data_IF_046788491370
#
_entry.id   IF_046788491370
#
_cell.length_a   1.000
_cell.length_b   1.000
_cell.length_c   1.000
_cell.angle_alpha   90.00
_cell.angle_beta   90.00
_cell.angle_gamma   90.00
#
_symmetry.space_group_name_H-M   'P 1'
#
loop_
_entity.id
_entity.type
_entity.pdbx_description
1 polymer ?
#
# COMPACT_ATOMS: atom_id res chain seq x y z
N UNK A 1 -13.26 23.85 3.67
CA UNK A 1 -12.48 23.11 2.39
C UNK A 1 -13.33 21.85 2.69
N UNK A 2 -14.43 21.19 1.52
CA UNK A 2 -14.50 19.81 1.96
C UNK A 2 -13.92 18.90 1.75
N UNK A 3 -13.93 17.81 2.37
CA UNK A 3 -13.24 16.80 2.25
C UNK A 3 -13.25 16.17 1.08
N UNK A 4 -12.61 15.69 -0.52
CA UNK A 4 -11.97 15.08 -1.46
C UNK A 4 -12.34 13.73 -0.95
N UNK A 5 -12.59 12.92 -0.17
CA UNK A 5 -12.24 12.00 0.98
C UNK A 5 -13.44 10.72 0.95
N UNK A 6 -13.39 9.49 0.09
CA UNK A 6 -14.40 8.41 0.25
C UNK A 6 -14.14 7.67 0.91
N UNK A 7 -13.03 6.78 0.96
CA UNK A 7 -12.83 5.92 2.02
C UNK A 7 -11.40 6.75 2.69
N UNK A 8 -11.59 6.93 3.97
CA UNK A 8 -10.39 7.55 5.10
C UNK A 8 -9.63 6.16 5.17
N UNK A 9 -8.42 6.59 5.20
CA UNK A 9 -7.35 5.64 5.40
C UNK A 9 -7.41 5.60 7.06
N UNK A 10 -7.16 4.77 7.39
CA UNK A 10 -7.24 4.16 9.06
C UNK A 10 -6.23 2.91 9.24
N UNK A 11 -5.83 2.51 10.62
CA UNK A 11 -5.59 1.17 10.97
C UNK A 11 -6.66 0.10 10.46
N UNK A 12 -7.75 0.66 10.50
CA UNK A 12 -8.55 -0.66 10.11
C UNK A 12 -9.11 -0.38 8.70
N UNK A 13 -8.66 -0.13 7.58
CA UNK A 13 -7.89 0.01 6.39
C UNK A 13 -6.52 -0.19 6.20
N UNK A 14 -5.80 -0.98 6.68
CA UNK A 14 -4.87 -1.36 6.79
C UNK A 14 -4.69 -2.98 6.51
N UNK A 15 -3.24 -2.87 5.14
CA UNK A 15 -3.01 -4.21 4.85
C UNK A 15 -1.51 -4.37 5.45
N UNK A 16 -0.95 -5.26 5.74
CA UNK A 16 0.64 -5.90 6.46
C UNK A 16 0.89 -6.67 4.73
N UNK A 17 2.31 -6.32 4.73
CA UNK A 17 3.00 -6.89 3.69
C UNK A 17 4.88 -7.41 4.46
N UNK A 18 4.68 -8.37 3.90
CA UNK A 18 6.02 -9.27 3.54
C UNK A 18 6.92 -8.21 3.00
N UNK A 19 8.32 -7.61 3.42
CA UNK A 19 8.70 -6.62 2.38
C UNK A 19 10.02 -8.27 1.80
N UNK A 20 10.34 -7.95 0.83
CA UNK A 20 10.87 -9.08 0.16
C UNK A 20 12.33 -8.56 -0.72
N UNK A 21 13.19 -9.50 -1.25
CA UNK A 21 14.25 -8.56 -1.96
C UNK A 21 15.34 -8.54 -1.33
N UNK A 22 15.74 -9.47 0.32
CA UNK A 22 16.88 -9.99 1.06
C UNK A 22 16.76 -8.12 1.97
N UNK A 23 16.34 -7.39 2.62
CA UNK A 23 15.96 -6.35 3.43
C UNK A 23 16.59 -6.87 4.67
N UNK A 24 18.01 -6.09 5.28
CA UNK A 24 18.36 -6.27 6.30
C UNK A 24 18.00 -5.20 7.27
N UNK A 25 18.71 -5.31 8.59
CA UNK A 25 18.96 -4.50 9.34
C UNK A 25 19.06 -3.03 9.11
N UNK A 26 20.49 -2.52 8.64
CA UNK A 26 20.62 -1.28 7.98
C UNK A 26 19.51 -0.79 6.95
N UNK A 27 18.71 -1.55 6.16
CA UNK A 27 17.88 -0.80 5.38
C UNK A 27 16.61 -0.66 6.34
N UNK A 28 16.45 -1.25 7.94
CA UNK A 28 15.56 -0.83 7.97
C UNK A 28 16.07 0.82 8.89
N UNK A 29 16.89 0.59 9.20
CA UNK A 29 17.63 1.59 9.98
C UNK A 29 17.52 2.90 9.12
N UNK A 30 18.16 2.34 8.14
CA UNK A 30 17.76 3.70 6.78
C UNK A 30 16.46 4.20 6.43
N UNK A 31 15.36 3.02 6.29
CA UNK A 31 14.06 3.48 6.15
C UNK A 31 13.17 4.09 7.43
N UNK A 32 13.93 3.78 9.24
CA UNK A 32 13.29 4.62 10.07
C UNK A 32 13.82 5.59 9.91
N UNK A 33 15.19 6.73 9.84
CA UNK A 33 15.97 7.82 9.52
C UNK A 33 15.30 8.46 8.44
N UNK A 34 14.70 7.83 7.43
CA UNK A 34 13.92 8.91 6.70
C UNK A 34 12.70 9.64 7.12
N UNK A 35 11.88 8.68 8.62
CA UNK A 35 10.84 9.11 9.46
C UNK A 35 11.02 9.79 10.04
N UNK A 36 12.31 10.80 10.28
CA UNK A 36 12.76 11.38 11.26
C UNK A 36 13.24 12.47 10.98
N UNK A 37 12.84 13.25 9.57
CA UNK A 37 13.30 14.15 9.18
C UNK A 37 15.08 14.17 9.43
N UNK A 38 15.74 13.40 9.20
CA UNK A 38 17.07 13.42 9.16
C UNK A 38 18.04 13.37 7.54
N UNK A 39 18.29 14.41 7.22
CA UNK A 39 18.98 14.03 5.64
C UNK A 39 20.51 13.46 5.93
N UNK A 40 20.90 12.37 5.97
CA UNK A 40 22.87 12.41 5.93
C UNK A 40 23.98 12.98 4.71
N UNK A 41 24.18 14.20 5.80
CA UNK A 41 25.40 14.87 5.06
C UNK A 41 26.32 15.17 6.64
N UNK A 42 27.26 15.70 5.86
CA UNK A 42 28.99 15.28 6.94
C UNK A 42 29.02 15.98 7.72
N UNK A 43 27.76 17.28 8.68
CA UNK A 43 27.83 17.55 9.44
C UNK A 43 26.25 18.07 10.27
N UNK A 44 26.26 17.18 11.62
CA UNK A 44 25.14 17.59 11.78
C UNK A 44 24.42 18.77 13.16
N UNK A 45 24.30 19.16 13.39
CA UNK A 45 22.65 19.05 13.09
C UNK A 45 21.40 20.14 12.99
N UNK A 46 20.42 19.50 12.19
CA UNK A 46 19.28 20.27 12.51
C UNK A 46 18.40 19.46 11.15
N UNK A 47 17.17 19.41 12.18
CA UNK A 47 15.50 18.60 12.08
C UNK A 47 15.03 19.39 10.48
N UNK A 48 15.06 19.12 9.40
CA UNK A 48 14.60 19.72 8.35
C UNK A 48 13.22 19.80 7.48
N UNK A 49 12.55 18.61 8.33
CA UNK A 49 11.30 18.40 7.64
C UNK A 49 10.05 17.97 8.78
N UNK A 50 8.79 18.71 8.72
CA UNK A 50 7.81 18.02 9.35
C UNK A 50 7.01 17.14 8.73
N UNK A 51 7.22 16.79 7.43
CA UNK A 51 6.53 15.69 7.12
C UNK A 51 7.65 14.31 6.48
N UNK A 52 7.05 13.48 7.07
CA UNK A 52 7.36 12.03 6.76
C UNK A 52 7.09 11.97 4.98
N UNK A 53 7.89 11.34 4.48
CA UNK A 53 6.92 11.32 3.22
C UNK A 53 7.47 9.79 2.71
N UNK A 54 6.11 9.26 2.36
CA UNK A 54 6.69 7.64 2.26
C UNK A 54 6.72 7.34 0.97
N UNK A 55 6.69 8.50 -0.11
CA UNK A 55 7.32 8.56 -1.00
C UNK A 55 8.98 8.64 -0.85
N UNK A 56 9.60 8.45 0.10
CA UNK A 56 11.20 8.54 -0.08
C UNK A 56 11.12 7.31 0.09
N UNK A 57 10.62 6.50 1.21
CA UNK A 57 10.41 4.92 1.51
C UNK A 57 10.14 4.33 0.47
N UNK A 58 9.11 4.39 -0.14
CA UNK A 58 8.98 3.72 -1.42
C UNK A 58 10.04 3.68 -2.55
N UNK A 59 11.05 5.25 -2.74
CA UNK A 59 11.70 5.46 -3.72
C UNK A 59 13.34 4.53 -3.23
N UNK A 60 13.70 4.46 -2.14
CA UNK A 60 14.30 3.77 -1.15
C UNK A 60 14.55 2.25 -1.52
N UNK A 61 13.08 1.64 -1.26
CA UNK A 61 12.69 0.47 -1.45
C UNK A 61 13.29 -0.14 -3.47
N UNK A 62 12.50 0.91 -4.00
CA UNK A 62 12.68 0.50 -5.48
C UNK A 62 14.43 0.32 -6.15
N UNK A 63 15.07 1.81 -5.50
CA UNK A 63 16.56 1.62 -5.16
C UNK A 63 17.52 0.45 -4.87
N UNK A 64 16.86 -0.42 -4.09
CA UNK A 64 17.56 -1.56 -3.14
C UNK A 64 16.96 -3.00 -3.53
N UNK A 65 15.94 -2.80 -4.87
CA UNK A 65 14.95 -4.18 -5.59
C UNK A 65 14.20 -4.84 -4.29
N UNK A 66 13.61 -3.84 -3.55
CA UNK A 66 12.93 -4.73 -2.50
C UNK A 66 11.16 -4.42 -3.28
N UNK A 67 10.71 -5.81 -2.71
CA UNK A 67 9.44 -5.57 -3.15
C UNK A 67 7.97 -6.14 -1.94
N UNK A 68 7.06 -5.60 -2.24
CA UNK A 68 6.06 -5.82 -1.48
C UNK A 68 5.51 -7.49 -1.35
N UNK A 69 5.27 -8.61 -0.56
CA UNK A 69 4.38 -9.27 -0.80
C UNK A 69 2.90 -9.43 -0.06
N UNK A 70 1.74 -9.19 -0.39
CA UNK A 70 0.53 -9.16 0.74
C UNK A 70 0.43 -10.38 1.51
N UNK A 71 0.25 -10.23 2.75
CA UNK A 71 0.63 -11.38 3.49
C UNK A 71 -1.51 -11.66 3.89
N UNK A 72 -1.92 -9.86 4.70
CA UNK A 72 -3.46 -10.00 5.06
C UNK A 72 -4.11 -8.58 5.84
N UNK A 73 -5.38 -8.19 5.52
CA UNK A 73 -5.41 -7.50 6.18
C UNK A 73 -5.40 -7.44 7.90
N UNK A 74 -5.32 -6.38 8.34
CA UNK A 74 -4.70 -6.35 9.75
C UNK A 74 -6.17 -6.43 10.50
N UNK A 75 -7.15 -5.38 10.26
CA UNK A 75 -8.31 -5.34 10.80
C UNK A 75 -9.19 -6.60 10.30
N UNK A 76 -9.72 -7.83 10.70
CA UNK A 76 -10.49 -8.64 10.94
C UNK A 76 -12.41 -8.23 10.45
N UNK A 77 -12.62 -7.33 11.17
CA UNK A 77 -14.06 -6.39 10.84
C UNK A 77 -13.65 -6.43 9.74
N UNK A 78 -12.93 -5.71 9.10
CA UNK A 78 -12.43 -5.53 7.23
C UNK A 78 -12.16 -5.94 6.33
N UNK A 79 -11.42 -7.31 6.76
CA UNK A 79 -11.02 -8.52 6.33
C UNK A 79 -12.61 -9.31 6.19
N UNK A 80 -13.44 -9.49 7.03
CA UNK A 80 -15.10 -9.99 7.01
C UNK A 80 -15.92 -9.29 6.12
N UNK A 81 -15.89 -7.92 6.01
CA UNK A 81 -16.70 -7.32 5.14
C UNK A 81 -15.91 -7.51 3.56
N UNK A 82 -15.02 -7.16 3.06
CA UNK A 82 -14.42 -7.25 2.23
C UNK A 82 -14.59 -8.93 1.60
N UNK A 83 -14.09 -10.08 1.93
CA UNK A 83 -14.72 -11.34 2.01
C UNK A 83 -15.98 -11.34 1.35
N UNK A 84 -16.88 -11.07 3.04
CA UNK A 84 -18.31 -11.15 2.13
C UNK A 84 -18.66 -9.97 0.70
N UNK A 85 -18.19 -9.13 0.18
CA UNK A 85 -18.47 -8.66 -1.30
C UNK A 85 -18.10 -9.62 -1.93
N UNK A 86 -16.48 -10.15 -2.20
CA UNK A 86 -16.20 -11.06 -3.06
C UNK A 86 -14.58 -11.60 -1.99
N UNK A 87 -14.63 -13.21 -2.16
CA UNK A 87 -13.56 -13.78 -1.31
C UNK A 87 -12.18 -13.67 -1.76
N UNK A 88 -11.64 -12.92 -2.98
CA UNK A 88 -10.68 -12.61 -3.59
C UNK A 88 -10.65 -11.33 -3.41
N UNK A 89 -11.21 -10.69 -2.98
CA UNK A 89 -11.29 -9.22 -3.11
C UNK A 89 -10.21 -8.72 -1.43
N UNK A 90 -9.65 -8.98 -0.81
CA UNK A 90 -8.66 -8.70 0.55
C UNK A 90 -7.29 -8.66 -0.47
N UNK A 91 -6.87 -9.78 -1.25
CA UNK A 91 -5.80 -9.73 -1.90
C UNK A 91 -5.82 -8.95 -3.31
N UNK A 92 -6.80 -8.73 -4.09
CA UNK A 92 -6.80 -7.68 -4.96
C UNK A 92 -6.51 -6.56 -4.85
N UNK A 93 -7.39 -5.82 -3.73
CA UNK A 93 -6.94 -4.36 -2.85
C UNK A 93 -4.84 -4.93 -2.28
N UNK A 94 -4.92 -5.86 -1.77
CA UNK A 94 -3.62 -5.58 -1.24
C UNK A 94 -2.19 -4.92 -2.45
N UNK A 95 -2.79 -5.88 -3.54
CA UNK A 95 -1.77 -5.80 -4.51
C UNK A 95 -2.81 -4.39 -5.31
N UNK A 96 -3.75 -3.87 -5.49
CA UNK A 96 -4.10 -2.04 -5.54
C UNK A 96 -2.87 -1.60 -4.78
N UNK A 97 -2.75 -1.62 -3.40
CA UNK A 97 -2.25 -0.38 -2.46
C UNK A 97 -0.76 -1.07 -2.78
N UNK A 98 -0.13 -2.04 -2.82
CA UNK A 98 1.33 -1.76 -3.23
C UNK A 98 1.21 -1.63 -4.16
N UNK A 99 0.47 -1.47 -5.81
CA UNK A 99 0.88 -0.45 -7.01
C UNK A 99 0.97 0.71 -6.70
N UNK A 100 -0.28 1.39 -5.98
CA UNK A 100 0.17 2.34 -5.68
C UNK A 100 1.23 3.53 -5.01
N UNK A 101 1.41 2.37 -3.69
CA UNK A 101 2.75 2.94 -2.85
C UNK A 101 3.87 2.34 -3.58
N UNK A 102 3.98 1.43 -4.03
CA UNK A 102 5.38 1.15 -4.44
C UNK A 102 5.87 1.29 -5.79
N UNK A 103 4.78 1.24 -6.80
CA UNK A 103 4.98 1.65 -8.71
C UNK A 103 4.55 2.87 -8.61
N UNK A 104 3.97 3.59 -7.47
CA UNK A 104 3.69 5.13 -7.81
C UNK A 104 2.28 5.40 -8.82
N UNK A 105 1.80 4.60 -9.01
CA UNK A 105 0.20 4.51 -9.85
C UNK A 105 -0.65 4.51 -8.86
N UNK A 106 -1.49 5.87 -8.99
CA UNK A 106 -2.40 6.71 -8.09
C UNK A 106 -3.40 5.63 -8.91
N UNK A 107 -3.96 6.04 -10.08
CA UNK A 107 -5.21 6.14 -10.95
C UNK A 107 -6.26 4.64 -10.39
N UNK A 108 -7.18 4.42 -9.92
CA UNK A 108 -7.74 2.94 -9.75
C UNK A 108 -7.63 2.25 -11.50
N UNK A 109 -7.81 3.05 -12.32
CA UNK A 109 -8.02 2.38 -13.86
C UNK A 109 -6.84 1.84 -14.27
N UNK A 110 -5.81 2.56 -13.77
CA UNK A 110 -3.92 2.60 -14.57
C UNK A 110 -4.26 0.87 -13.65
N UNK A 111 -4.71 0.74 -12.60
CA UNK A 111 -4.18 -0.24 -11.56
C UNK A 111 -4.86 -1.53 -12.41
N UNK A 112 -5.96 -1.18 -11.91
CA UNK A 112 -6.52 -2.55 -12.96
C UNK A 112 -6.38 -2.87 -14.12
N UNK A 113 -6.18 -1.89 -15.22
CA UNK A 113 -5.49 -2.34 -16.09
C UNK A 113 -4.00 -3.20 -15.87
N UNK A 114 -3.20 -2.95 -15.40
CA UNK A 114 -2.23 -3.66 -14.63
C UNK A 114 -2.19 -4.98 -13.99
N UNK A 115 -3.40 -4.69 -13.13
CA UNK A 115 -3.68 -6.34 -12.71
C UNK A 115 -4.46 -7.31 -13.25
N UNK A 116 -5.14 -7.16 -14.87
CA UNK A 116 -5.47 -7.51 -15.69
C UNK A 116 -4.77 -8.27 -16.86
N UNK A 117 -3.49 -7.16 -16.80
CA UNK A 117 -2.16 -7.48 -17.50
C UNK A 117 -1.37 -8.69 -16.60
N UNK A 118 -1.08 -8.82 -15.88
CA UNK A 118 -0.54 -9.37 -14.84
C UNK A 118 -0.97 -10.48 -14.25
N UNK A 119 -2.15 -10.34 -13.93
CA UNK A 119 -3.03 -11.45 -13.12
C UNK A 119 -2.70 -12.17 -11.83
N UNK A 120 -2.15 -11.17 -11.29
CA UNK A 120 -1.45 -11.81 -9.55
C UNK A 120 -2.33 -12.63 -9.01
N UNK A 121 -3.53 -13.15 -9.22
CA UNK A 121 -4.02 -14.16 -8.59
C UNK A 121 -4.72 -15.55 -9.49
N UNK A 122 -3.62 -15.40 -10.90
CA UNK A 122 -3.32 -16.62 -12.05
C UNK A 122 -5.09 -17.37 -12.23
N UNK A 123 -6.10 -16.55 -11.80
CA UNK A 123 -7.01 -16.41 -13.17
C UNK A 123 -6.78 -17.21 -14.18
N UNK A 124 -8.07 -18.20 -14.59
CA UNK A 124 -7.60 -19.10 -15.66
C UNK A 124 -7.87 -17.68 -17.02
N UNK A 125 -6.82 -18.13 -18.31
CA UNK A 125 -6.94 -17.47 -19.25
C UNK A 125 -8.06 -18.04 -20.56
N UNK A 126 -8.69 -17.82 -20.59
CA UNK A 126 -9.15 -16.08 -21.72
C UNK A 126 -9.94 -15.52 -20.93
N UNK A 127 -10.32 -15.82 -19.39
CA UNK A 127 -11.26 -15.60 -18.72
C UNK A 127 -11.06 -14.51 -17.71
N UNK A 128 -9.85 -14.39 -17.81
CA UNK A 128 -8.46 -13.29 -16.84
C UNK A 128 -9.58 -11.59 -17.28
N UNK A 129 -9.89 -10.88 -18.30
CA UNK A 129 -10.05 -9.88 -18.91
C UNK A 129 -11.58 -9.43 -18.11
N UNK A 130 -11.55 -8.85 -17.50
CA UNK A 130 -13.07 -7.81 -16.71
C UNK A 130 -13.01 -8.33 -15.38
N UNK A 131 -12.34 -9.43 -14.87
CA UNK A 131 -12.54 -10.27 -13.52
C UNK A 131 -12.24 -9.16 -12.56
N UNK A 132 -10.91 -8.53 -12.79
CA UNK A 132 -10.42 -8.22 -11.58
C UNK A 132 -11.39 -6.52 -11.63
N UNK A 133 -11.66 -5.71 -12.79
CA UNK A 133 -12.28 -4.87 -13.08
C UNK A 133 -13.90 -5.23 -12.39
N UNK A 134 -14.23 -6.05 -12.31
CA UNK A 134 -15.82 -6.16 -12.04
C UNK A 134 -15.94 -6.16 -10.63
N UNK A 135 -14.63 -7.46 -9.79
CA UNK A 135 -14.37 -7.22 -8.46
C UNK A 135 -14.64 -5.96 -8.02
N UNK A 136 -13.58 -5.63 -8.45
CA UNK A 136 -13.10 -4.05 -7.79
C UNK A 136 -13.90 -2.72 -8.33
N UNK A 137 -14.74 -3.18 -9.20
CA UNK A 137 -16.09 -1.88 -9.59
C UNK A 137 -16.91 -2.20 -8.44
N UNK A 138 -17.76 -3.74 -7.88
CA UNK A 138 -18.47 -3.95 -6.79
C UNK A 138 -17.76 -3.41 -5.45
N UNK A 139 -16.25 -2.83 -5.24
CA UNK A 139 -16.05 -2.50 -3.88
C UNK A 139 -16.09 -1.36 -4.00
N UNK A 140 -15.89 -0.45 -5.07
CA UNK A 140 -15.57 1.07 -5.60
C UNK A 140 -17.24 1.65 -4.81
N UNK A 141 -18.64 0.79 -6.00
CA UNK A 141 -19.86 1.11 -6.15
C UNK A 141 -20.56 0.67 -4.28
N UNK A 142 -19.90 0.00 -3.65
CA UNK A 142 -20.11 -0.27 -2.22
C UNK A 142 -19.84 0.97 -0.76
N UNK A 143 -18.36 1.66 -2.05
CA UNK A 143 -17.62 2.74 -0.87
C UNK A 143 -18.04 4.44 -1.48
N UNK A 144 -19.25 4.05 -2.43
CA UNK A 144 -19.49 5.48 -3.47
C UNK A 144 -17.97 5.76 -3.99
N UNK A 145 -17.62 5.21 -4.48
CA UNK A 145 -16.21 5.46 -5.53
C UNK A 145 -16.41 5.05 -6.57
N UNK A 146 -15.49 5.29 -7.79
CA UNK A 146 -15.58 5.06 -9.01
C UNK A 146 -13.93 5.05 -10.04
N UNK A 147 -14.03 4.52 -10.94
CA UNK A 147 -12.93 3.96 -11.35
C UNK A 147 -11.67 5.12 -11.79
N UNK A 148 -12.51 6.11 -12.12
CA UNK A 148 -11.63 7.73 -11.98
C UNK A 148 -10.92 8.61 -11.14
N UNK A 149 -11.13 7.83 -9.83
CA UNK A 149 -10.59 7.78 -8.44
C UNK A 149 -9.21 8.02 -8.12
N UNK A 150 -8.82 8.03 -7.22
CA UNK A 150 -7.09 7.75 -7.21
C UNK A 150 -6.95 7.10 -5.14
N UNK A 151 -6.57 5.86 -5.09
CA UNK A 151 -5.40 5.83 -4.04
C UNK A 151 -4.42 6.70 -3.89
N UNK A 152 -4.81 7.02 -3.01
CA UNK A 152 -3.67 8.03 -2.01
C UNK A 152 -2.55 6.89 -1.56
N UNK A 153 -1.48 7.79 -1.10
CA UNK A 153 -0.47 6.99 -0.48
C UNK A 153 -0.18 7.85 0.94
N UNK A 154 -0.84 7.35 1.96
CA UNK A 154 -1.07 8.30 3.11
C UNK A 154 0.19 7.58 4.47
N UNK A 155 0.43 8.24 4.51
CA UNK A 155 1.38 8.05 6.14
C UNK A 155 0.54 7.73 6.97
N UNK A 156 0.40 6.28 7.40
CA UNK A 156 -0.47 5.94 8.96
C UNK A 156 0.69 4.90 9.66
N UNK A 157 0.89 5.57 11.24
CA UNK A 157 1.47 4.50 12.06
C UNK A 157 2.24 6.00 12.95
N UNK A 158 3.00 5.50 14.34
CA UNK A 158 3.39 6.81 14.71
C UNK A 158 4.13 8.16 13.67
N UNK A 159 3.82 9.17 14.10
CA UNK A 159 4.58 10.16 13.32
C UNK A 159 4.61 10.00 11.98
N UNK A 160 2.91 9.76 11.26
CA UNK A 160 2.71 9.47 9.64
C UNK A 160 3.68 8.74 9.04
N UNK A 161 4.00 7.62 9.47
CA UNK A 161 4.78 6.48 8.82
C UNK A 161 4.38 4.85 8.96
N UNK A 162 4.49 4.28 7.65
CA UNK A 162 4.23 3.12 7.26
C UNK A 162 5.02 2.23 7.87
N UNK A 163 4.87 2.47 8.94
CA UNK A 163 5.26 1.02 10.37
C UNK A 163 5.90 -0.14 9.67
N UNK A 164 7.23 -0.40 10.09
CA UNK A 164 8.01 -1.38 9.46
C UNK A 164 8.98 -2.13 10.92
N UNK A 165 8.17 -3.40 10.75
CA UNK A 165 8.83 -4.08 11.90
C UNK A 165 9.75 -5.32 11.49
N UNK A 166 10.37 -6.49 12.38
CA UNK A 166 10.88 -7.41 12.38
C UNK A 166 10.20 -8.40 12.68
N UNK A 167 9.79 -9.45 11.81
CA UNK A 167 8.85 -10.68 12.44
C UNK A 167 9.65 -11.86 13.24
N UNK A 168 8.48 -12.56 14.12
CA UNK A 168 9.22 -13.41 14.47
C UNK A 168 10.68 -14.57 13.73
N UNK A 169 10.19 -14.43 12.65
CA UNK A 169 10.65 -15.20 11.64
C UNK A 169 12.10 -14.79 11.00
N UNK A 170 12.13 -13.45 11.43
CA UNK A 170 13.56 -12.48 11.30
C UNK A 170 13.34 -11.58 9.73
N UNK A 171 12.01 -12.04 8.87
CA UNK A 171 11.71 -11.42 7.94
C UNK A 171 10.97 -9.69 8.81
N UNK A 172 10.76 -9.11 7.27
CA UNK A 172 10.62 -7.77 7.49
C UNK A 172 9.21 -7.39 7.69
N UNK A 173 8.38 -6.78 7.97
CA UNK A 173 6.26 -6.99 7.61
C UNK A 173 6.55 -4.85 6.90
N UNK A 174 5.81 -4.59 6.68
CA UNK A 174 5.20 -3.43 6.61
C UNK A 174 3.80 -3.36 6.28
N UNK A 175 3.42 -2.44 7.28
CA UNK A 175 1.90 -1.72 7.24
C UNK A 175 1.46 -0.82 6.66
N UNK A 176 0.46 -0.73 5.56
CA UNK A 176 0.36 0.16 4.42
C UNK A 176 -1.26 0.57 4.59
N UNK A 177 -1.89 1.27 3.81
CA UNK A 177 -3.15 1.47 4.08
C UNK A 177 -4.12 2.22 3.00
N UNK A 178 -5.16 1.89 2.76
CA UNK A 178 -6.22 1.79 1.63
C UNK A 178 -6.61 3.22 2.08
N UNK A 179 -6.62 4.30 0.72
CA UNK A 179 -7.59 5.63 1.06
C UNK A 179 -7.73 5.80 -0.44
N UNK A 180 -8.77 6.20 -0.72
CA UNK A 180 -10.19 6.86 -1.61
C UNK A 180 -9.89 8.47 -1.72
N UNK A 181 -9.46 8.83 -2.92
CA UNK A 181 -9.97 9.97 -2.96
C UNK A 181 -10.74 10.55 -4.50
N UNK A 182 -11.64 11.50 -4.28
CA UNK A 182 -11.95 11.96 -5.89
C UNK A 182 -10.93 12.22 -6.57
#
# INVERSE_FOLDING_TARGET
MASDLILPGSERTSFVYRIEGGMDDRDRDEMEAMDSGYVMGENWPAIVSDSVDIGHRMRYMRKRNLGLRFLRVESKDYLSELSALDPDLPAILGWMVSEAYLGGTPRIDDIIDNLESVNPLRYPRPAVSGIYREKVGRFLESVGAGEDNSLDRVPVGRNGCAEVWKAPDRSFEMRLVLQIRV
#
